data_IF_841670887719
#
_entry.id   IF_841670887719
#
_cell.length_a   1.000
_cell.length_b   1.000
_cell.length_c   1.000
_cell.angle_alpha   90.00
_cell.angle_beta   90.00
_cell.angle_gamma   90.00
#
_symmetry.space_group_name_H-M   'P 1'
#
loop_
_entity.id
_entity.type
_entity.pdbx_description
1 polymer ?
#
# COMPACT_ATOMS: atom_id res chain seq x y z
N UNK A 1 11.86 33.63 50.02
CA UNK A 1 12.33 32.91 51.23
C UNK A 1 11.60 31.82 52.12
N UNK A 2 11.88 30.05 51.61
CA UNK A 2 11.84 29.47 52.80
C UNK A 2 10.74 29.05 53.69
N UNK A 3 9.84 27.97 52.88
CA UNK A 3 9.91 26.63 53.84
C UNK A 3 9.06 26.78 55.25
N UNK A 4 7.99 25.60 55.33
CA UNK A 4 7.80 24.74 55.94
C UNK A 4 7.36 24.49 56.67
N UNK A 5 5.62 23.40 57.11
CA UNK A 5 6.08 22.57 58.08
C UNK A 5 4.61 22.61 59.21
N UNK A 6 3.37 21.22 58.21
CA UNK A 6 2.96 20.73 58.87
C UNK A 6 2.10 20.25 59.93
N UNK A 7 0.49 19.73 60.44
CA UNK A 7 0.52 18.89 61.23
C UNK A 7 -1.28 18.82 61.28
N UNK A 8 -1.74 18.03 60.55
CA UNK A 8 -1.80 16.60 61.47
C UNK A 8 -3.68 16.75 62.57
N UNK A 9 -4.31 16.10 62.62
CA UNK A 9 -4.91 14.47 62.61
C UNK A 9 -5.92 14.53 62.78
N UNK A 10 -7.01 13.37 62.26
CA UNK A 10 -7.66 12.10 62.58
C UNK A 10 -9.07 12.42 61.94
N UNK A 11 -9.97 11.39 61.94
CA UNK A 11 -9.65 10.09 62.05
C UNK A 11 -11.01 8.96 60.96
N UNK A 12 -10.43 7.80 60.59
CA UNK A 12 -10.38 7.01 59.93
C UNK A 12 -11.91 6.49 59.65
N UNK A 13 -12.25 5.50 58.96
CA UNK A 13 -12.80 4.38 58.68
C UNK A 13 -12.46 3.50 57.21
N UNK A 14 -12.18 2.44 57.42
CA UNK A 14 -11.75 1.48 56.37
C UNK A 14 -12.96 0.62 55.67
N UNK A 15 -13.80 -0.16 54.80
CA UNK A 15 -12.58 -0.76 53.70
C UNK A 15 -13.36 -1.04 52.59
N UNK A 16 -13.03 -1.69 51.63
CA UNK A 16 -12.60 -3.38 51.12
C UNK A 16 -11.83 -3.65 49.64
N UNK A 17 -10.85 -3.81 49.80
CA UNK A 17 -10.12 -5.01 48.75
C UNK A 17 -9.74 -4.18 47.88
N UNK A 18 -8.29 -4.30 47.79
CA UNK A 18 -6.92 -5.30 47.60
C UNK A 18 -6.89 -5.22 46.40
N UNK A 19 -5.82 -5.46 46.25
CA UNK A 19 -4.18 -5.65 45.36
C UNK A 19 -4.33 -5.73 44.03
N UNK A 20 -3.77 -4.93 43.10
CA UNK A 20 -2.92 -4.90 41.60
C UNK A 20 -2.58 -6.14 41.61
N UNK A 21 -2.46 -6.75 40.45
CA UNK A 21 -1.98 -7.23 39.71
C UNK A 21 -1.96 -6.71 37.88
N UNK A 22 -1.75 -5.10 38.07
CA UNK A 22 -1.10 -4.28 36.48
C UNK A 22 -0.63 -5.41 35.61
N UNK A 23 -0.84 -6.20 34.67
CA UNK A 23 0.15 -7.16 33.37
C UNK A 23 -1.09 -7.44 32.94
N UNK A 24 -1.45 -6.61 31.73
CA UNK A 24 -1.75 -7.51 30.33
C UNK A 24 -2.34 -5.83 29.16
N UNK A 25 -1.32 -4.62 29.28
CA UNK A 25 -1.27 -3.62 28.94
C UNK A 25 -0.33 -4.10 28.04
N UNK A 26 -0.50 -5.36 27.07
CA UNK A 26 1.39 -5.69 26.44
C UNK A 26 0.25 -6.55 25.27
N UNK A 27 -0.83 -6.04 24.53
CA UNK A 27 -0.77 -6.19 23.10
C UNK A 27 -1.47 -5.75 22.25
N UNK A 28 0.18 -5.36 21.16
CA UNK A 28 0.24 -4.89 19.92
C UNK A 28 0.61 -3.13 19.86
N UNK A 29 1.33 -2.96 19.71
CA UNK A 29 2.21 -2.28 19.03
C UNK A 29 1.16 -2.25 17.66
N UNK A 30 0.19 -1.49 16.85
CA UNK A 30 -0.55 -1.68 16.13
C UNK A 30 0.60 -1.34 14.65
N UNK A 31 1.12 -2.52 14.07
CA UNK A 31 1.84 -2.43 13.50
C UNK A 31 1.42 -1.79 11.52
N UNK A 32 1.54 -0.43 11.70
CA UNK A 32 1.15 0.20 10.64
C UNK A 32 1.46 -0.03 9.15
N UNK A 33 1.19 -1.13 8.71
CA UNK A 33 1.00 -2.57 8.05
C UNK A 33 -0.04 -1.88 7.15
N UNK A 34 -0.33 -1.39 5.88
CA UNK A 34 -1.69 -1.40 5.41
C UNK A 34 -1.78 -2.48 4.14
N UNK A 35 -2.96 -3.16 5.14
CA UNK A 35 -3.47 -4.54 3.61
C UNK A 35 -4.36 -3.76 2.97
N UNK A 36 -3.71 -4.49 1.62
CA UNK A 36 -3.91 -4.30 0.20
C UNK A 36 -5.63 -5.00 0.42
N UNK A 37 -6.47 -4.55 -0.25
CA UNK A 37 -7.62 -4.82 -0.39
C UNK A 37 -7.89 -6.19 -1.72
N UNK A 38 -8.59 -7.16 -1.36
CA UNK A 38 -8.86 -8.03 -2.27
C UNK A 38 -9.91 -8.17 -3.53
N UNK A 39 -10.75 -6.90 -3.13
CA UNK A 39 -11.77 -6.85 -3.74
C UNK A 39 -12.10 -5.15 -3.89
N UNK A 40 -12.44 -4.86 -5.23
CA UNK A 40 -13.20 -3.29 -5.59
C UNK A 40 -14.23 -3.36 -6.83
N UNK A 41 -14.65 -2.10 -6.57
CA UNK A 41 -16.36 -2.35 -7.35
C UNK A 41 -16.14 -1.67 -8.29
N UNK A 42 -14.77 -0.95 -8.48
CA UNK A 42 -14.31 0.16 -9.44
C UNK A 42 -13.85 -0.94 -10.56
N UNK A 43 -13.55 -1.97 -10.25
CA UNK A 43 -12.84 -3.03 -11.21
C UNK A 43 -13.53 -3.32 -12.49
N UNK A 44 -14.56 -3.19 -12.60
CA UNK A 44 -15.29 -3.00 -13.69
C UNK A 44 -15.29 -2.14 -15.03
N UNK A 45 -14.50 -1.03 -14.26
CA UNK A 45 -14.38 0.07 -15.72
C UNK A 45 -12.68 -0.14 -16.34
N UNK A 46 -11.81 -1.18 -15.94
CA UNK A 46 -10.72 -1.53 -16.17
C UNK A 46 -11.09 -1.37 -18.04
N UNK A 47 -10.10 -1.11 -18.58
CA UNK A 47 -9.72 -1.27 -20.13
C UNK A 47 -9.60 -2.69 -20.75
N UNK A 48 -10.10 -2.60 -22.12
CA UNK A 48 -10.56 -4.07 -22.37
C UNK A 48 -9.06 -4.75 -22.35
N UNK A 49 -7.55 -3.78 -22.89
CA UNK A 49 -6.53 -4.34 -23.13
C UNK A 49 -5.27 -3.90 -21.40
N UNK A 50 -5.42 -5.08 -21.38
CA UNK A 50 -4.65 -5.22 -19.84
C UNK A 50 -2.98 -5.52 -20.62
N UNK A 51 -3.09 -6.36 -21.63
CA UNK A 51 -1.87 -6.77 -21.74
C UNK A 51 -0.72 -6.08 -22.64
N UNK A 52 -0.96 -5.28 -23.96
CA UNK A 52 -0.42 -4.09 -24.46
C UNK A 52 -0.13 -2.85 -23.42
N UNK A 53 1.34 -3.01 -22.64
CA UNK A 53 1.11 -1.71 -22.09
C UNK A 53 2.34 -1.06 -22.08
N UNK A 54 2.76 0.49 -22.33
CA UNK A 54 4.16 1.06 -22.55
C UNK A 54 4.86 0.78 -21.68
N UNK A 55 6.26 0.36 -22.16
CA UNK A 55 6.97 0.37 -21.18
C UNK A 55 7.21 1.04 -19.84
N UNK A 56 8.12 -0.11 -19.21
CA UNK A 56 8.35 0.77 -17.70
C UNK A 56 8.97 1.89 -17.31
N UNK A 57 9.70 2.01 -18.72
CA UNK A 57 10.86 3.43 -18.69
C UNK A 57 9.82 4.42 -19.31
N UNK A 58 8.71 4.54 -19.39
CA UNK A 58 7.83 5.91 -20.22
C UNK A 58 7.87 7.10 -19.34
N UNK A 59 8.09 7.68 -19.81
CA UNK A 59 8.52 8.66 -19.21
C UNK A 59 6.71 9.50 -18.19
N UNK A 60 6.22 10.46 -17.60
CA UNK A 60 5.56 11.62 -17.72
C UNK A 60 4.99 11.72 -18.68
N UNK A 61 3.74 11.49 -19.42
CA UNK A 61 3.26 12.62 -20.83
C UNK A 61 3.48 14.27 -20.48
N UNK A 62 3.23 14.74 -19.21
CA UNK A 62 2.65 15.92 -18.98
C UNK A 62 4.37 16.33 -18.54
N UNK A 63 5.13 16.42 -17.51
CA UNK A 63 6.51 17.07 -17.40
C UNK A 63 7.71 16.11 -17.49
N UNK A 64 7.63 14.80 -18.04
CA UNK A 64 8.27 14.29 -18.61
C UNK A 64 9.71 13.57 -17.60
N UNK A 65 9.08 13.56 -16.06
CA UNK A 65 10.06 12.60 -15.47
C UNK A 65 9.83 11.12 -15.79
N UNK A 66 10.93 10.62 -15.46
CA UNK A 66 11.15 9.03 -15.57
C UNK A 66 11.24 7.71 -14.43
N UNK A 67 10.67 8.97 -13.16
CA UNK A 67 10.50 7.73 -12.40
C UNK A 67 9.42 7.73 -11.06
N UNK A 68 9.04 6.80 -10.85
CA UNK A 68 7.35 6.65 -9.73
C UNK A 68 6.54 7.35 -11.01
N UNK A 69 6.64 6.55 -12.17
CA UNK A 69 5.52 6.71 -12.68
C UNK A 69 4.50 5.70 -12.77
N UNK A 70 3.28 6.27 -13.45
CA UNK A 70 1.64 5.14 -12.61
C UNK A 70 1.25 5.31 -14.14
N UNK A 71 0.83 4.26 -14.85
CA UNK A 71 -0.35 3.70 -15.64
C UNK A 71 -2.11 3.61 -15.40
N UNK A 72 -2.72 4.75 -15.97
CA UNK A 72 -3.75 4.42 -15.56
C UNK A 72 -4.48 3.57 -16.31
N UNK A 73 -5.27 2.04 -15.41
CA UNK A 73 -5.61 1.33 -15.73
C UNK A 73 -6.95 1.54 -16.68
N UNK A 74 -7.12 2.55 -17.03
CA UNK A 74 -8.55 2.61 -17.45
C UNK A 74 -8.23 3.11 -19.19
N UNK A 75 -7.43 4.60 -19.38
CA UNK A 75 -7.09 5.05 -20.62
C UNK A 75 -5.62 4.58 -21.06
N UNK A 76 -4.54 4.42 -20.21
CA UNK A 76 -3.55 3.69 -20.50
C UNK A 76 -2.55 5.25 -20.10
N UNK A 77 -3.02 5.65 -19.84
CA UNK A 77 -2.10 7.14 -19.28
C UNK A 77 -0.91 7.31 -18.85
N UNK A 78 0.34 7.43 -18.58
CA UNK A 78 1.41 7.50 -17.68
C UNK A 78 1.82 8.73 -17.57
N UNK A 79 1.78 8.71 -15.86
CA UNK A 79 1.83 10.13 -15.50
C UNK A 79 2.30 9.84 -13.82
N UNK A 80 3.25 10.90 -13.38
CA UNK A 80 3.98 11.07 -12.30
C UNK A 80 2.95 11.09 -11.00
N UNK A 81 3.35 10.50 -10.18
CA UNK A 81 3.13 9.89 -8.82
C UNK A 81 2.39 11.08 -8.43
N UNK A 82 1.88 11.13 -6.86
CA UNK A 82 1.20 12.03 -5.91
C UNK A 82 2.45 12.90 -4.95
N UNK A 83 4.01 12.30 -5.64
CA UNK A 83 4.93 12.25 -4.79
C UNK A 83 5.77 13.06 -5.38
N UNK A 84 5.70 13.44 -6.87
CA UNK A 84 6.66 13.96 -7.67
C UNK A 84 5.63 14.90 -8.23
N UNK A 85 4.66 15.72 -9.03
CA UNK A 85 4.08 16.50 -9.53
C UNK A 85 2.20 16.36 -9.19
N UNK A 86 1.98 14.90 -8.96
CA UNK A 86 0.84 15.14 -9.16
C UNK A 86 0.17 14.87 -10.02
N UNK A 87 0.56 14.61 -11.05
CA UNK A 87 -0.16 14.49 -12.43
C UNK A 87 -1.12 13.13 -12.98
N UNK A 88 -0.88 12.18 -11.72
CA UNK A 88 -1.93 10.73 -11.91
C UNK A 88 -2.73 11.47 -10.98
N UNK A 89 -3.04 12.01 -9.80
CA UNK A 89 -3.94 12.30 -8.98
C UNK A 89 -4.74 13.55 -9.69
N UNK A 90 -4.23 14.44 -10.45
CA UNK A 90 -4.92 15.40 -11.41
C UNK A 90 -5.75 14.76 -12.18
N UNK A 91 -5.40 14.07 -13.10
CA UNK A 91 -5.98 12.82 -13.97
C UNK A 91 -7.14 11.74 -13.52
N UNK A 92 -6.89 11.67 -12.20
CA UNK A 92 -8.34 11.03 -11.69
C UNK A 92 -9.50 12.13 -11.33
N UNK A 93 -9.08 13.49 -10.80
CA UNK A 93 -9.57 14.34 -10.45
C UNK A 93 -10.11 15.00 -11.30
N UNK A 94 -9.77 14.78 -12.53
CA UNK A 94 -10.48 15.24 -13.82
C UNK A 94 -11.11 14.66 -15.25
N UNK A 95 -10.97 13.33 -14.84
CA UNK A 95 -11.40 12.10 -15.53
C UNK A 95 -12.42 11.25 -14.89
N UNK A 96 -12.08 11.23 -13.90
CA UNK A 96 -12.67 10.05 -12.77
C UNK A 96 -11.84 8.48 -13.15
N UNK A 97 -10.71 8.62 -13.86
CA UNK A 97 -10.27 7.38 -13.47
C UNK A 97 -9.34 6.88 -12.64
N UNK A 98 -10.22 6.13 -11.75
CA UNK A 98 -9.62 5.43 -10.14
C UNK A 98 -8.49 4.22 -10.12
N UNK A 99 -8.46 3.53 -11.21
CA UNK A 99 -7.89 2.94 -11.01
C UNK A 99 -6.35 2.97 -11.77
N UNK A 100 -5.17 3.14 -11.04
CA UNK A 100 -3.56 3.09 -11.61
C UNK A 100 -2.45 2.26 -10.74
N UNK A 101 -1.49 1.46 -11.82
CA UNK A 101 -0.59 1.20 -11.24
C UNK A 101 0.66 1.22 -11.12
N UNK A 102 1.17 1.69 -10.45
CA UNK A 102 2.52 1.94 -10.05
C UNK A 102 4.26 0.97 -10.75
N UNK A 103 4.83 1.82 -11.62
CA UNK A 103 5.98 1.35 -12.18
C UNK A 103 7.05 0.90 -11.39
N UNK A 104 7.49 1.41 -10.44
CA UNK A 104 7.78 1.54 -9.08
C UNK A 104 8.12 0.27 -8.48
N UNK A 105 7.33 -0.70 -8.24
CA UNK A 105 6.61 -1.37 -7.37
C UNK A 105 5.79 -2.27 -7.86
N UNK A 106 4.95 -1.79 -9.08
CA UNK A 106 3.91 -2.77 -9.13
C UNK A 106 2.82 -3.19 -8.38
N UNK A 107 2.91 -1.78 -7.33
CA UNK A 107 1.48 -1.69 -6.65
C UNK A 107 0.47 -1.00 -7.59
N UNK A 108 -0.94 -1.65 -6.99
CA UNK A 108 -2.26 -0.78 -7.51
C UNK A 108 -3.02 -0.45 -6.72
N UNK A 109 -3.18 1.04 -7.14
CA UNK A 109 -4.14 1.78 -6.29
C UNK A 109 -5.70 2.08 -6.29
N UNK A 110 -6.57 2.32 -5.96
CA UNK A 110 -7.28 2.54 -6.78
C UNK A 110 -8.00 4.09 -5.73
N UNK A 111 -7.81 5.07 -6.42
CA UNK A 111 -8.05 6.90 -5.51
C UNK A 111 -9.35 6.81 -5.20
N UNK A 112 -10.71 5.97 -5.68
CA UNK A 112 -12.09 6.31 -4.50
C UNK A 112 -11.97 5.17 -3.48
N UNK A 113 -11.31 4.40 -3.53
CA UNK A 113 -11.28 3.36 -2.26
C UNK A 113 -10.22 3.87 -0.90
N UNK A 114 -9.55 4.94 -1.94
CA UNK A 114 -8.14 5.29 -0.59
C UNK A 114 -7.24 3.78 -0.49
N UNK A 115 -7.09 3.11 -1.64
CA UNK A 115 -6.80 1.88 -0.68
C UNK A 115 -5.89 0.99 -2.23
N UNK A 116 -4.89 0.49 -1.57
CA UNK A 116 -4.01 -0.35 -2.44
C UNK A 116 -4.74 -1.70 -2.60
N UNK A 117 -4.91 -2.31 -4.09
CA UNK A 117 -5.34 -3.43 -4.32
C UNK A 117 -4.27 -4.79 -4.53
N UNK A 118 -4.81 -5.93 -4.27
CA UNK A 118 -4.12 -6.90 -4.54
C UNK A 118 -4.36 -7.53 -5.70
N UNK A 119 -3.21 -7.23 -6.42
CA UNK A 119 -3.21 -7.52 -7.84
C UNK A 119 -2.93 -8.90 -8.12
N UNK A 120 -2.21 -10.03 -7.27
CA UNK A 120 -2.10 -11.19 -6.94
C UNK A 120 -3.31 -11.68 -7.07
N UNK A 121 -4.42 -11.40 -6.24
CA UNK A 121 -5.31 -12.19 -5.88
C UNK A 121 -6.80 -11.70 -6.73
N UNK A 122 -6.44 -10.72 -6.87
CA UNK A 122 -7.55 -10.10 -7.78
C UNK A 122 -7.30 -10.23 -9.69
N UNK A 123 -8.49 -11.72 -10.23
CA UNK A 123 -8.19 -12.11 -11.04
C UNK A 123 -8.52 -10.72 -12.11
N UNK A 124 -9.03 -10.19 -12.50
CA UNK A 124 -9.00 -8.75 -13.34
C UNK A 124 -7.63 -7.99 -13.20
N UNK A 125 -6.46 -8.09 -12.38
CA UNK A 125 -5.87 -7.30 -12.60
C UNK A 125 -4.43 -8.09 -13.15
N UNK A 126 -4.51 -9.41 -13.11
CA UNK A 126 -3.62 -10.65 -12.93
C UNK A 126 -2.38 -10.05 -14.97
N UNK A 127 -3.50 -9.94 -15.65
CA UNK A 127 -2.93 -9.46 -16.91
C UNK A 127 -1.77 -8.34 -17.19
N UNK A 128 -2.20 -7.53 -16.38
CA UNK A 128 -1.41 -5.84 -16.18
C UNK A 128 -0.65 -6.44 -15.29
N UNK A 129 -0.68 -6.69 -14.38
CA UNK A 129 0.21 -7.44 -13.26
C UNK A 129 1.59 -8.16 -14.14
N UNK A 130 1.24 -9.07 -14.75
CA UNK A 130 1.97 -10.13 -15.11
C UNK A 130 2.67 -9.57 -16.44
N UNK A 131 2.24 -8.60 -17.00
CA UNK A 131 3.22 -8.03 -18.08
C UNK A 131 4.31 -6.79 -17.43
N UNK A 132 3.29 -6.07 -16.80
CA UNK A 132 4.21 -5.32 -16.02
C UNK A 132 5.30 -5.72 -15.04
N UNK A 133 5.02 -6.55 -14.34
CA UNK A 133 6.01 -8.07 -13.56
C UNK A 133 7.44 -8.19 -14.97
N UNK A 134 6.68 -8.65 -15.67
CA UNK A 134 7.62 -9.15 -17.01
C UNK A 134 8.42 -8.00 -17.56
N UNK A 135 7.94 -7.27 -18.11
CA UNK A 135 8.85 -5.56 -18.72
C UNK A 135 9.98 -5.39 -17.44
N UNK A 136 9.39 -5.09 -16.22
CA UNK A 136 10.64 -4.83 -15.11
C UNK A 136 11.41 -6.05 -14.52
N UNK A 137 11.20 -7.19 -14.39
CA UNK A 137 12.48 -8.63 -14.13
C UNK A 137 12.69 -9.64 -15.14
N UNK A 138 11.82 -9.46 -16.30
CA UNK A 138 12.14 -10.41 -17.43
C UNK A 138 11.95 -11.80 -17.24
N UNK A 139 11.10 -12.17 -16.24
CA UNK A 139 10.67 -13.66 -16.12
C UNK A 139 9.04 -13.04 -15.46
N UNK A 140 8.51 -14.69 -15.38
CA UNK A 140 6.97 -14.32 -14.38
C UNK A 140 6.99 -14.07 -13.24
N UNK A 141 6.03 -13.25 -12.79
CA UNK A 141 5.51 -12.91 -11.40
C UNK A 141 5.66 -14.60 -10.63
N UNK A 142 5.88 -14.99 -9.61
CA UNK A 142 6.10 -16.05 -8.73
C UNK A 142 4.30 -16.65 -8.40
N UNK A 143 4.10 -17.95 -8.15
CA UNK A 143 2.87 -18.57 -8.19
C UNK A 143 2.51 -18.12 -6.16
N UNK A 144 2.00 -17.16 -6.32
CA UNK A 144 1.57 -16.84 -4.62
C UNK A 144 0.98 -18.53 -3.94
N UNK A 145 1.41 -19.35 -3.33
CA UNK A 145 1.22 -20.87 -2.47
C UNK A 145 2.09 -21.78 -3.04
N UNK A 146 3.07 -21.52 -3.82
CA UNK A 146 4.18 -22.27 -4.41
C UNK A 146 5.67 -21.78 -3.73
N UNK A 147 5.80 -22.27 -2.25
CA UNK A 147 7.34 -22.28 -1.87
C UNK A 147 7.95 -23.24 -2.78
N UNK A 148 8.63 -22.68 -3.80
CA UNK A 148 9.98 -23.45 -4.52
C UNK A 148 10.89 -22.85 -3.63
N UNK A 149 11.95 -23.43 -2.92
CA UNK A 149 12.98 -22.99 -2.61
C UNK A 149 13.95 -23.24 -3.28
N UNK A 150 14.05 -22.14 -4.09
CA UNK A 150 15.31 -21.37 -5.00
C UNK A 150 16.52 -21.74 -3.77
N UNK A 151 17.04 -22.95 -4.40
CA UNK A 151 18.47 -23.32 -3.66
C UNK A 151 19.00 -22.35 -4.81
N UNK A 152 20.04 -21.56 -3.85
CA UNK A 152 21.39 -20.89 -4.79
C UNK A 152 22.21 -21.87 -5.63
N UNK A 153 22.77 -21.70 -6.84
CA UNK A 153 23.75 -22.60 -7.14
C UNK A 153 24.89 -22.40 -6.61
N UNK A 154 25.30 -23.24 -5.13
CA UNK A 154 26.64 -23.39 -4.77
C UNK A 154 27.58 -22.74 -5.91
N UNK A 155 28.31 -21.73 -5.38
CA UNK A 155 29.47 -20.69 -6.32
C UNK A 155 30.70 -21.64 -5.63
N UNK A 156 31.25 -22.24 -6.48
CA UNK A 156 32.98 -22.81 -6.94
C UNK A 156 33.61 -21.89 -7.07
#
# INVERSE_FOLDING_TARGET
MSASTRGFSSSASASSAMILEEVDDLIGAESGWVEAKTSCDHLHTLSFDLYHIPHIDTPCNICQHTRENWICLICKDILCSRFVNKHMFNHYQETGHCLALSYSDLSVWCFNCDAYLDAEFITQLRPIHESAYLFKFGVRPPIRGTISQVREPDRS
#
